data_IF_977585921319
#
_entry.id   IF_977585921319
#
_cell.length_a   1.000
_cell.length_b   1.000
_cell.length_c   1.000
_cell.angle_alpha   90.00
_cell.angle_beta   90.00
_cell.angle_gamma   90.00
#
_symmetry.space_group_name_H-M   'P 1'
#
loop_
_entity.id
_entity.type
_entity.pdbx_description
1 polymer ?
#
# COMPACT_ATOMS: atom_id res chain seq x y z
N UNK A 1 -17.56 23.69 0.29
CA UNK A 1 -17.18 23.12 1.33
C UNK A 1 -15.53 22.39 0.89
N UNK A 2 -14.46 22.54 1.82
CA UNK A 2 -13.31 22.35 1.63
C UNK A 2 -12.93 20.85 1.92
N UNK A 3 -12.43 19.94 0.89
CA UNK A 3 -11.78 18.57 1.17
C UNK A 3 -10.64 18.84 1.76
N UNK A 4 -10.03 19.72 2.23
CA UNK A 4 -8.98 20.58 2.34
C UNK A 4 -8.32 19.47 3.76
N UNK A 5 -9.13 18.50 4.43
CA UNK A 5 -8.65 18.11 5.63
C UNK A 5 -8.69 16.29 5.61
N UNK A 6 -8.27 15.51 4.85
CA UNK A 6 -7.96 14.38 4.81
C UNK A 6 -6.27 13.89 5.16
N UNK A 7 -6.12 13.08 5.43
CA UNK A 7 -4.68 13.39 5.80
C UNK A 7 -4.22 12.50 4.71
N UNK A 8 -3.49 13.00 3.33
CA UNK A 8 -2.64 11.97 2.45
C UNK A 8 -2.51 10.65 2.64
N UNK A 9 -1.49 10.13 3.70
CA UNK A 9 -0.67 9.28 3.84
C UNK A 9 -1.78 8.05 4.53
N UNK A 10 -3.27 8.48 5.17
CA UNK A 10 -4.04 8.21 6.35
C UNK A 10 -4.86 7.51 5.25
N UNK A 11 -5.31 7.96 3.91
CA UNK A 11 -6.09 7.90 3.00
C UNK A 11 -5.28 7.03 2.24
N UNK A 12 -4.20 6.98 1.72
CA UNK A 12 -3.38 5.75 0.86
C UNK A 12 -3.48 4.26 1.71
N UNK A 13 -3.01 4.64 3.05
CA UNK A 13 -3.27 3.43 4.15
C UNK A 13 -4.20 2.73 3.81
N UNK A 14 -5.80 3.43 3.86
CA UNK A 14 -6.51 3.07 3.65
C UNK A 14 -7.01 2.32 2.36
N UNK A 15 -6.79 2.99 0.78
CA UNK A 15 -6.71 2.21 -0.18
C UNK A 15 -6.18 1.30 -0.26
N UNK A 16 -4.92 1.17 0.28
CA UNK A 16 -4.13 -0.25 0.22
C UNK A 16 -4.57 -1.54 0.81
N UNK A 17 -5.28 -1.01 2.22
CA UNK A 17 -5.69 -1.81 2.65
C UNK A 17 -6.93 -2.92 2.41
N UNK A 18 -7.87 -1.81 1.43
CA UNK A 18 -9.42 -1.62 0.76
C UNK A 18 -9.02 -2.93 -0.36
N UNK A 19 -7.79 -2.19 -1.21
CA UNK A 19 -7.62 -3.07 -2.07
C UNK A 19 -7.02 -4.43 -1.50
N UNK A 20 -6.43 -4.53 -1.18
CA UNK A 20 -5.09 -6.28 -0.26
C UNK A 20 -6.05 -7.18 0.05
N UNK A 21 -7.05 -6.71 1.05
CA UNK A 21 -8.44 -7.13 2.13
C UNK A 21 -8.91 -8.43 0.92
N UNK A 22 -9.66 -8.40 -0.13
CA UNK A 22 -10.48 -9.18 -1.02
C UNK A 22 -8.87 -10.26 -1.88
N UNK A 23 -8.10 -9.35 -2.27
CA UNK A 23 -6.57 -9.79 -2.57
C UNK A 23 -5.61 -11.16 -1.63
N UNK A 24 -5.86 -10.92 -0.68
CA UNK A 24 -5.36 -11.85 0.31
C UNK A 24 -6.77 -13.18 0.51
N UNK A 25 -7.71 -12.58 0.79
CA UNK A 25 -8.86 -13.41 1.05
C UNK A 25 -8.67 -14.40 -0.33
N UNK A 26 -8.24 -13.68 -1.52
CA UNK A 26 -8.04 -14.57 -3.39
C UNK A 26 -6.95 -15.45 -2.48
N UNK A 27 -6.02 -15.27 -2.44
CA UNK A 27 -4.79 -15.94 -2.41
C UNK A 27 -5.03 -16.97 -1.11
N UNK A 28 -5.45 -16.70 -0.12
CA UNK A 28 -5.55 -18.15 1.18
C UNK A 28 -6.49 -19.05 0.46
N UNK A 29 -7.49 -18.73 -0.29
CA UNK A 29 -8.22 -20.36 -0.68
C UNK A 29 -7.35 -21.31 -1.66
N UNK A 30 -6.78 -21.98 -1.15
CA UNK A 30 -6.04 -23.57 -1.35
C UNK A 30 -6.21 -23.88 -2.90
N UNK A 31 -7.39 -23.56 -3.35
CA UNK A 31 -7.82 -24.21 -4.56
C UNK A 31 -7.46 -23.09 -6.07
N UNK A 32 -6.89 -24.25 -6.99
CA UNK A 32 -7.12 -23.32 -8.25
C UNK A 32 -8.49 -22.81 -8.33
N UNK A 33 -8.52 -21.31 -8.90
CA UNK A 33 -9.30 -20.81 -8.93
C UNK A 33 -9.51 -20.47 -10.87
N UNK A 34 -10.81 -20.45 -11.33
CA UNK A 34 -10.67 -20.34 -12.27
C UNK A 34 -10.61 -18.47 -12.68
N UNK A 35 -9.48 -18.63 -13.75
CA UNK A 35 -9.09 -17.38 -14.31
C UNK A 35 -9.72 -16.39 -14.39
N UNK A 36 -11.00 -16.27 -14.83
CA UNK A 36 -12.20 -15.03 -15.30
C UNK A 36 -12.60 -14.43 -13.12
N UNK A 37 -12.46 -15.52 -11.98
CA UNK A 37 -13.04 -14.99 -11.00
C UNK A 37 -11.61 -14.08 -10.44
N UNK A 38 -10.53 -14.65 -10.54
CA UNK A 38 -9.30 -13.91 -10.73
C UNK A 38 -9.43 -12.37 -10.90
N UNK A 39 -9.80 -12.17 -12.29
CA UNK A 39 -9.57 -11.41 -13.08
C UNK A 39 -10.60 -9.97 -12.64
N UNK A 40 -11.52 -10.13 -11.97
CA UNK A 40 -13.32 -10.20 -11.57
C UNK A 40 -12.51 -9.27 -10.31
N UNK A 41 -12.30 -9.77 -9.14
CA UNK A 41 -11.72 -9.59 -8.01
C UNK A 41 -10.69 -8.62 -7.89
N UNK A 42 -9.35 -8.73 -9.04
CA UNK A 42 -8.38 -7.95 -9.33
C UNK A 42 -8.93 -6.37 -10.08
N UNK A 43 -9.60 -6.77 -10.42
CA UNK A 43 -10.17 -5.07 -11.14
C UNK A 43 -11.12 -4.51 -9.91
N UNK A 44 -11.73 -5.27 -9.29
CA UNK A 44 -12.46 -4.85 -7.74
C UNK A 44 -11.69 -4.08 -6.97
N UNK A 45 -10.84 -4.64 -6.77
CA UNK A 45 -9.48 -4.17 -6.14
C UNK A 45 -9.05 -2.43 -6.50
N UNK A 46 -8.89 -2.42 -7.64
CA UNK A 46 -8.22 -1.85 -8.61
C UNK A 46 -9.07 -0.33 -7.79
N UNK A 47 -10.61 -0.94 -8.60
CA UNK A 47 -11.06 0.11 -8.80
C UNK A 47 -11.30 1.03 -7.47
N UNK A 48 -11.77 -0.12 -6.40
CA UNK A 48 -11.23 0.31 -5.23
C UNK A 48 -10.09 0.95 -4.57
N UNK A 49 -9.08 1.14 -4.70
CA UNK A 49 -8.16 2.09 -4.33
C UNK A 49 -7.96 2.98 -5.09
N UNK A 50 -8.38 3.00 -6.27
CA UNK A 50 -8.26 4.53 -7.63
C UNK A 50 -9.51 5.26 -6.88
N UNK A 51 -10.65 4.71 -6.45
CA UNK A 51 -11.76 5.51 -5.92
C UNK A 51 -11.52 5.82 -4.35
N UNK A 52 -10.74 5.35 -4.06
CA UNK A 52 -10.27 5.48 -2.52
C UNK A 52 -9.32 6.72 -2.52
N UNK A 53 -8.14 6.72 -3.32
CA UNK A 53 -6.94 7.77 -3.32
C UNK A 53 -7.63 8.48 -4.19
N UNK A 54 -7.77 8.68 -5.25
CA UNK A 54 -8.50 9.91 -6.45
C UNK A 54 -8.64 11.36 -5.58
N UNK A 55 -9.53 11.49 -4.25
CA UNK A 55 -9.61 12.66 -3.48
C UNK A 55 -7.85 13.02 -3.09
N UNK A 56 -7.15 12.43 -2.92
CA UNK A 56 -5.89 13.65 -2.19
C UNK A 56 -4.77 13.12 -3.02
N UNK A 57 -4.68 12.53 -4.58
CA UNK A 57 -4.12 12.16 -5.75
C UNK A 57 -2.80 13.06 -5.98
N UNK A 58 -3.29 14.73 -5.75
CA UNK A 58 -2.26 15.56 -5.95
C UNK A 58 -1.41 15.97 -5.03
N UNK A 59 -2.21 15.82 -3.79
CA UNK A 59 -1.31 16.19 -2.56
C UNK A 59 -0.02 14.60 -2.20
N UNK A 60 -0.38 13.33 -2.37
CA UNK A 60 0.67 12.14 -3.22
C UNK A 60 1.17 12.56 -3.83
N UNK A 61 1.07 12.92 -5.00
CA UNK A 61 1.93 13.28 -6.48
C UNK A 61 2.76 14.47 -5.51
N UNK A 62 2.46 15.74 -4.88
CA UNK A 62 3.26 16.68 -4.22
C UNK A 62 4.20 15.88 -3.23
N UNK A 63 3.79 15.13 -2.33
CA UNK A 63 4.59 14.37 -1.51
C UNK A 63 5.66 13.41 -1.83
N UNK A 64 5.55 12.97 -3.11
CA UNK A 64 6.59 12.17 -3.62
C UNK A 64 7.76 12.70 -4.79
N UNK A 65 7.06 13.82 -5.11
CA UNK A 65 7.98 15.13 -6.02
C UNK A 65 8.86 15.50 -4.78
N UNK A 66 8.59 15.77 -3.34
CA UNK A 66 9.50 16.03 -2.38
C UNK A 66 10.15 15.17 -2.22
N UNK A 67 9.50 14.09 -1.49
CA UNK A 67 10.65 12.58 -0.74
C UNK A 67 10.03 11.73 -2.03
N UNK A 68 11.10 11.71 -2.68
CA UNK A 68 10.81 10.28 -3.78
C UNK A 68 11.98 8.87 -3.64
N UNK A 69 12.18 9.01 -2.46
CA UNK A 69 12.62 7.91 -1.86
C UNK A 69 12.24 7.58 -0.30
N UNK A 70 11.14 8.22 -0.17
CA UNK A 70 10.43 8.12 0.65
C UNK A 70 9.69 6.97 0.68
N UNK A 71 8.77 6.83 2.17
CA UNK A 71 7.41 6.10 2.49
C UNK A 71 6.58 5.87 1.89
N UNK A 72 6.21 6.94 0.97
CA UNK A 72 5.08 7.33 0.11
C UNK A 72 5.54 6.82 -1.09
N UNK A 73 6.35 7.05 -1.63
CA UNK A 73 7.05 6.53 -2.98
C UNK A 73 7.03 5.60 -3.02
N UNK A 74 7.97 4.70 -2.37
CA UNK A 74 7.96 3.45 -2.02
C UNK A 74 6.63 2.46 -2.37
N UNK A 75 5.66 2.68 -0.72
CA UNK A 75 4.43 2.61 -0.83
C UNK A 75 3.33 2.34 -2.44
N UNK A 76 3.68 3.57 -3.03
CA UNK A 76 2.85 3.51 -4.30
C UNK A 76 3.72 2.83 -5.19
N UNK A 77 4.74 2.88 -5.45
CA UNK A 77 5.92 1.82 -6.44
C UNK A 77 5.52 0.40 -5.91
N UNK A 78 5.20 -0.15 -4.93
CA UNK A 78 4.75 -1.42 -4.42
C UNK A 78 3.55 -1.87 -5.08
N UNK A 79 2.10 -1.06 -5.03
CA UNK A 79 0.91 -0.92 -5.08
C UNK A 79 0.63 -1.18 -7.12
N UNK A 80 1.81 -0.01 -7.62
CA UNK A 80 2.29 -0.31 -9.06
C UNK A 80 2.55 -1.90 -9.48
N UNK A 81 3.37 -2.30 -9.05
CA UNK A 81 3.72 -3.29 -9.03
C UNK A 81 3.44 -4.38 -8.74
N UNK A 82 2.21 -4.53 -7.38
CA UNK A 82 1.13 -5.37 -7.60
C UNK A 82 0.49 -5.45 -8.57
N UNK A 83 -0.43 -4.41 -9.43
CA UNK A 83 -1.02 -4.40 -10.25
C UNK A 83 -0.67 -4.92 -11.56
N UNK A 84 0.68 -4.43 -11.70
CA UNK A 84 1.60 -4.98 -13.17
C UNK A 84 1.55 -6.42 -13.43
N UNK A 85 1.60 -7.30 -11.78
CA UNK A 85 1.74 -8.59 -11.76
C UNK A 85 0.31 -9.60 -12.85
N UNK A 86 -0.47 -8.83 -12.56
CA UNK A 86 -1.80 -9.55 -12.83
C UNK A 86 -2.12 -8.88 -14.67
N UNK A 87 -1.45 -7.94 -15.26
CA UNK A 87 -1.81 -7.87 -16.31
C UNK A 87 -1.02 -8.92 -17.40
N UNK A 88 0.24 -9.73 -16.49
CA UNK A 88 1.18 -10.36 -17.06
C UNK A 88 0.86 -11.51 -17.29
N UNK A 89 0.87 -12.35 -15.78
CA UNK A 89 -0.03 -13.72 -15.75
C UNK A 89 -0.69 -14.02 -14.40
N UNK A 90 -2.06 -14.96 -14.86
CA UNK A 90 -2.44 -14.97 -13.53
C UNK A 90 -2.01 -15.85 -12.18
N UNK A 91 -1.19 -16.78 -12.85
CA UNK A 91 -0.49 -17.29 -11.88
C UNK A 91 0.24 -16.67 -10.80
N UNK A 92 0.48 -15.26 -10.70
CA UNK A 92 1.14 -14.40 -10.22
C UNK A 92 0.26 -13.63 -8.83
N UNK A 93 -0.85 -14.06 -8.06
CA UNK A 93 -1.41 -13.56 -7.25
C UNK A 93 -0.63 -13.37 -5.86
N UNK A 94 0.10 -13.97 -5.74
CA UNK A 94 1.03 -14.29 -4.38
C UNK A 94 2.26 -13.42 -4.43
N UNK A 95 2.70 -13.08 -5.67
CA UNK A 95 3.77 -11.83 -6.26
C UNK A 95 2.73 -10.74 -5.92
N UNK A 96 1.23 -10.59 -6.59
CA UNK A 96 0.84 -9.18 -5.99
C UNK A 96 0.68 -9.09 -4.96
N UNK A 97 0.45 -9.91 -3.83
CA UNK A 97 0.07 -9.85 -2.28
C UNK A 97 1.17 -9.91 -1.97
N UNK A 98 2.09 -10.15 -2.08
CA UNK A 98 3.45 -9.59 -1.48
C UNK A 98 3.87 -8.12 -1.90
N UNK A 99 3.48 -7.64 -2.97
CA UNK A 99 4.24 -6.32 -3.46
C UNK A 99 2.97 -5.31 -2.70
N UNK A 100 1.87 -5.80 -2.30
CA UNK A 100 0.96 -4.87 -1.24
C UNK A 100 0.93 -5.06 0.16
N UNK A 101 1.95 -6.50 0.63
CA UNK A 101 1.72 -6.62 2.16
C UNK A 101 3.29 -5.41 2.13
N UNK A 102 4.08 -5.38 1.38
CA UNK A 102 5.37 -4.70 1.27
C UNK A 102 4.66 -2.95 1.08
N UNK A 103 3.91 -2.75 0.53
CA UNK A 103 3.36 -1.39 0.46
C UNK A 103 2.59 -0.98 1.66
N UNK A 104 2.06 -1.87 2.67
CA UNK A 104 1.43 -1.91 4.23
C UNK A 104 2.44 -1.40 4.70
N UNK A 105 3.89 -2.08 4.28
CA UNK A 105 4.79 -2.05 5.65
C UNK A 105 5.48 -0.93 5.51
N UNK A 106 5.80 -0.44 4.40
CA UNK A 106 6.27 0.91 3.72
C UNK A 106 5.70 2.09 4.54
N UNK A 107 4.06 1.71 4.26
CA UNK A 107 3.34 2.77 4.77
C UNK A 107 3.33 3.01 6.53
N UNK A 108 2.93 1.56 7.04
CA UNK A 108 3.57 1.45 8.60
C UNK A 108 4.93 1.93 9.36
N UNK A 109 5.95 2.13 8.62
CA UNK A 109 7.41 1.98 8.78
C UNK A 109 8.06 3.16 9.50
N UNK A 110 7.53 3.51 11.31
CA UNK A 110 8.73 3.89 11.51
C UNK A 110 8.18 4.61 13.19
N UNK A 111 7.49 3.41 13.87
CA UNK A 111 7.33 3.80 15.45
C UNK A 111 8.83 3.12 16.01
N UNK A 112 9.81 3.11 15.47
CA UNK A 112 10.74 2.81 15.89
C UNK A 112 12.25 3.68 15.45
N UNK A 113 12.70 4.48 15.75
CA UNK A 113 13.77 5.40 16.22
C UNK A 113 13.86 6.70 17.15
N UNK A 114 12.79 6.27 18.25
CA UNK A 114 12.84 6.93 19.67
C UNK A 114 14.35 6.49 20.49
N UNK A 115 14.94 7.20 20.44
CA UNK A 115 16.47 7.15 21.27
C UNK A 115 16.32 6.37 22.15
N UNK A 116 16.96 5.14 22.81
CA UNK A 116 17.42 5.50 24.26
C UNK A 116 18.70 5.83 24.23
N UNK A 117 18.79 7.42 24.31
CA UNK A 117 19.67 8.14 25.38
C UNK A 117 19.62 7.73 26.88
N UNK A 118 20.76 6.57 27.29
CA UNK A 118 21.35 6.64 28.57
C UNK A 118 22.53 7.30 28.40
N UNK A 119 22.80 8.84 28.91
CA UNK A 119 23.93 9.07 29.59
C UNK A 119 23.71 8.62 31.05
N UNK A 120 25.10 7.73 31.31
CA UNK A 120 25.05 7.31 32.49
C UNK A 120 25.37 8.74 33.62
N UNK A 121 24.90 8.63 34.39
CA UNK A 121 25.11 9.95 35.45
C UNK A 121 26.89 10.00 35.85
N UNK A 122 27.44 10.81 35.51
CA UNK A 122 28.44 11.79 35.55
C UNK A 122 28.41 11.64 37.83
N UNK A 123 29.14 10.37 37.81
CA UNK A 123 29.28 10.64 39.88
C UNK A 123 30.52 11.35 39.85
N UNK A 124 30.47 12.54 41.03
CA UNK A 124 31.11 13.24 40.93
C UNK A 124 32.30 12.62 42.57
#
# INVERSE_FOLDING_TARGET
MSIDNADPVAVLRTAVRVASDPLFRLNDQSARRPSPVVGEVVNRALGAFVATARPVQAQLAALISADPLGPVAEAVNHVRVAFGHFGSDEGRLDAACAELEAAQKALEGREVDELPNPHPPIRG
#
